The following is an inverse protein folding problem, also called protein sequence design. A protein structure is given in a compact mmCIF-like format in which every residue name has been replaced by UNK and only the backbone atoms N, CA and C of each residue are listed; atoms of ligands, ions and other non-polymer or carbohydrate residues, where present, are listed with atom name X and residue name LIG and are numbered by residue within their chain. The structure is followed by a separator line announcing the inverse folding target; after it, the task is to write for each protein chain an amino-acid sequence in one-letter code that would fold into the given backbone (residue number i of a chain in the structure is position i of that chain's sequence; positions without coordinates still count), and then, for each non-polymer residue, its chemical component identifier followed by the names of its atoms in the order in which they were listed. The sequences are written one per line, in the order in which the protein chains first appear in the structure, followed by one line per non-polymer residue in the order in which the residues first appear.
data_IF_789711580657
#
_entry.id   IF_789711580657
#
_cell.length_a   1.000
_cell.length_b   1.000
_cell.length_c   1.000
_cell.angle_alpha   90.00
_cell.angle_beta   90.00
_cell.angle_gamma   90.00
#
_symmetry.space_group_name_H-M   'P 1'
#
loop_
_entity.id
_entity.type
_entity.pdbx_description
1 polymer ?
#
# COMPACT_ATOMS: atom_id res chain seq x y z
N UNK A 1 -11.90 3.25 -26.63
CA UNK A 1 -10.97 3.83 -26.65
C UNK A 1 -9.73 3.06 -25.39
N UNK A 2 -9.11 2.21 -25.52
CA UNK A 2 -8.05 1.77 -24.43
C UNK A 2 -7.36 2.77 -23.50
N UNK A 3 -7.62 3.43 -22.10
CA UNK A 3 -6.93 4.07 -21.42
C UNK A 3 -5.33 3.67 -21.25
N UNK A 4 -4.47 3.61 -22.20
CA UNK A 4 -3.04 3.73 -21.48
C UNK A 4 -2.77 4.64 -20.87
N UNK A 5 -3.17 4.81 -19.68
CA UNK A 5 -1.94 5.41 -18.53
C UNK A 5 -0.65 5.12 -18.78
N UNK A 6 -0.07 6.39 -18.66
CA UNK A 6 1.45 5.87 -18.54
C UNK A 6 1.78 4.95 -17.01
N UNK A 7 2.21 4.04 -16.48
CA UNK A 7 2.62 2.98 -15.49
C UNK A 7 4.18 2.84 -15.09
N UNK A 8 3.80 2.65 -13.75
CA UNK A 8 5.41 2.50 -13.34
C UNK A 8 5.86 1.30 -12.93
N UNK A 9 6.57 0.56 -13.45
CA UNK A 9 7.45 -0.42 -13.28
C UNK A 9 7.96 -0.83 -11.49
N UNK A 10 6.81 -1.69 -11.36
CA UNK A 10 7.67 -1.86 -9.28
C UNK A 10 8.91 -2.75 -10.25
N UNK A 11 10.33 -2.64 -9.57
CA UNK A 11 10.97 -3.11 -10.00
C UNK A 11 11.04 -4.77 -10.51
N UNK A 12 11.32 -5.02 -11.60
CA UNK A 12 10.77 -6.37 -11.98
C UNK A 12 12.31 -7.05 -12.86
N UNK A 13 12.76 -8.53 -12.02
CA UNK A 13 13.60 -9.28 -11.54
C UNK A 13 14.63 -9.19 -10.25
N UNK A 14 13.91 -8.19 -9.44
CA UNK A 14 14.44 -8.24 -7.68
C UNK A 14 13.12 -8.12 -7.03
N UNK A 15 12.87 -8.73 -5.99
CA UNK A 15 12.10 -8.82 -4.66
C UNK A 15 11.75 -6.81 -5.14
N UNK A 16 10.73 -5.92 -5.65
CA UNK A 16 10.70 -4.78 -4.64
C UNK A 16 10.89 -5.20 -3.01
N UNK A 17 11.78 -4.60 -2.96
CA UNK A 17 12.39 -4.99 -1.08
C UNK A 17 11.46 -3.82 -0.64
N UNK A 18 10.19 -4.25 -0.18
CA UNK A 18 9.44 -3.66 0.93
C UNK A 18 9.88 -3.99 2.16
N UNK A 19 11.28 -3.21 2.93
CA UNK A 19 11.28 -3.16 4.21
C UNK A 19 10.28 -2.44 5.31
N UNK A 20 9.89 -3.58 5.55
CA UNK A 20 8.85 -3.36 6.80
C UNK A 20 9.10 -3.85 8.03
N UNK A 21 9.39 -3.04 8.70
CA UNK A 21 9.65 -3.23 10.08
C UNK A 21 8.46 -2.63 11.02
N UNK A 22 8.11 -4.00 11.88
CA UNK A 22 7.14 -3.82 12.66
C UNK A 22 7.47 -3.45 14.20
N UNK A 23 7.11 -2.91 14.99
CA UNK A 23 7.05 -2.65 16.64
C UNK A 23 5.78 -2.84 17.27
N UNK A 24 5.44 -4.61 17.21
CA UNK A 24 4.11 -4.46 18.26
C UNK A 24 4.08 -4.74 19.17
N UNK A 25 3.44 -3.67 20.15
CA UNK A 25 3.35 -3.77 21.76
C UNK A 25 1.79 -4.67 22.13
N UNK A 26 2.08 -5.87 22.41
CA UNK A 26 1.07 -6.33 23.00
C UNK A 26 0.98 -6.31 24.72
N UNK A 27 0.53 -5.24 25.48
CA UNK A 27 0.44 -5.38 26.76
C UNK A 27 -0.90 -6.29 27.32
N UNK A 28 0.08 -7.06 28.60
CA UNK A 28 -1.33 -8.16 28.57
C UNK A 28 -1.50 -7.75 29.85
N UNK A 29 -3.01 -7.00 29.94
CA UNK A 29 -3.91 -6.44 31.05
C UNK A 29 -4.77 -7.56 31.39
N UNK A 30 -4.41 -8.47 32.23
CA UNK A 30 -4.94 -9.26 33.39
C UNK A 30 -5.80 -10.13 32.58
N UNK A 31 -5.55 -11.07 32.53
CA UNK A 31 -6.46 -12.51 33.00
C UNK A 31 -5.49 -13.76 33.18
N UNK A 32 -4.35 -14.31 34.43
CA UNK A 32 -3.94 -15.50 34.94
C UNK A 32 -4.92 -16.47 35.25
N UNK A 33 -5.24 -17.36 34.71
CA UNK A 33 -5.92 -19.13 35.19
C UNK A 33 -5.52 -19.98 34.69
N UNK A 34 -4.33 -20.66 35.28
CA UNK A 34 -4.20 -22.05 34.75
C UNK A 34 -2.99 -21.89 33.62
N UNK A 35 -1.93 -22.47 34.65
CA UNK A 35 -0.60 -23.34 33.50
C UNK A 35 -1.40 -24.68 33.56
N UNK A 36 -1.89 -24.95 32.68
CA UNK A 36 -2.06 -26.34 32.48
C UNK A 36 -1.05 -26.99 30.81
N UNK A 37 -0.46 -27.80 31.14
CA UNK A 37 0.16 -27.89 29.82
C UNK A 37 -0.31 -28.07 28.20
N UNK A 38 0.20 -27.70 27.49
CA UNK A 38 0.06 -28.11 25.99
C UNK A 38 -1.44 -27.46 25.27
N UNK A 39 -1.11 -26.37 24.53
CA UNK A 39 0.26 -25.83 23.58
C UNK A 39 0.72 -24.23 23.93
N UNK A 40 1.66 -24.30 24.12
CA UNK A 40 2.37 -23.03 24.57
C UNK A 40 3.58 -22.77 23.96
N UNK A 41 3.30 -23.73 22.86
CA UNK A 41 4.80 -23.11 21.59
C UNK A 41 3.78 -21.74 21.14
N UNK A 42 4.87 -20.90 21.27
CA UNK A 42 4.86 -19.71 20.40
C UNK A 42 5.06 -20.04 18.97
N UNK A 43 4.26 -20.44 18.30
CA UNK A 43 4.82 -21.13 16.62
C UNK A 43 4.82 -20.23 15.54
N UNK A 44 6.13 -19.88 15.41
CA UNK A 44 6.42 -18.90 14.67
C UNK A 44 6.02 -19.04 12.94
N UNK A 45 5.40 -20.15 12.92
CA UNK A 45 4.60 -20.06 11.56
C UNK A 45 3.35 -20.05 11.42
N UNK A 46 2.62 -19.38 12.80
CA UNK A 46 1.35 -19.42 13.23
C UNK A 46 0.73 -17.67 12.71
N UNK A 47 1.44 -17.14 12.31
CA UNK A 47 1.28 -15.60 11.90
C UNK A 47 1.57 -15.57 10.10
N UNK A 48 1.02 -15.29 9.65
CA UNK A 48 1.24 -14.79 7.94
C UNK A 48 3.01 -13.42 7.81
N UNK A 49 3.22 -13.26 6.86
CA UNK A 49 4.53 -12.55 7.28
C UNK A 49 3.61 -11.20 7.22
N UNK A 50 4.80 -10.30 7.43
CA UNK A 50 4.34 -9.02 7.87
C UNK A 50 4.02 -8.40 7.16
N UNK A 51 4.16 -8.44 5.99
CA UNK A 51 2.89 -7.75 4.69
C UNK A 51 1.73 -7.94 4.35
N UNK A 52 1.35 -9.13 5.10
CA UNK A 52 -0.16 -9.24 5.31
C UNK A 52 -1.02 -8.81 6.34
N UNK A 53 -1.72 -8.10 5.95
CA UNK A 53 -2.55 -6.91 7.13
C UNK A 53 -3.76 -7.92 7.22
N UNK A 54 -3.94 -7.84 8.99
CA UNK A 54 -5.38 -8.61 9.15
C UNK A 54 -5.00 -9.77 9.02
N UNK A 55 -4.34 -10.70 9.21
CA UNK A 55 -3.76 -11.80 9.13
C UNK A 55 -4.46 -13.28 9.75
N UNK A 56 -4.62 -12.66 11.21
CA UNK A 56 -5.76 -13.44 12.06
C UNK A 56 -6.67 -12.57 13.18
N UNK A 57 -7.59 -13.30 13.57
CA UNK A 57 -8.47 -12.74 14.26
C UNK A 57 -7.68 -12.72 16.23
N UNK A 58 -7.99 -11.78 16.72
CA UNK A 58 -7.98 -11.45 18.25
C UNK A 58 -9.22 -12.59 19.01
N UNK A 59 -8.50 -12.62 20.05
CA UNK A 59 -9.57 -13.09 21.41
C UNK A 59 -10.67 -12.47 21.84
N UNK A 60 -11.50 -12.98 21.89
CA UNK A 60 -12.16 -11.31 22.98
C UNK A 60 -11.71 -11.16 24.02
N UNK A 61 -11.70 -9.44 24.67
CA UNK A 61 -11.30 -8.53 25.40
C UNK A 61 -9.50 -8.08 24.66
N UNK A 62 -8.92 -8.82 23.75
CA UNK A 62 -7.42 -8.18 23.25
C UNK A 62 -7.38 -7.02 23.10
N UNK A 63 -6.72 -6.47 23.08
CA UNK A 63 -6.31 -4.90 21.81
C UNK A 63 -4.81 -5.29 21.50
N UNK A 64 -4.66 -5.12 20.33
CA UNK A 64 -3.34 -4.96 19.90
C UNK A 64 -3.16 -3.33 19.42
N UNK A 65 -1.54 -3.35 19.75
CA UNK A 65 -0.92 -1.71 19.47
C UNK A 65 -0.06 -2.24 18.07
N UNK A 66 -0.43 -1.70 16.95
CA UNK A 66 0.83 -2.13 15.66
C UNK A 66 1.48 -0.46 15.31
N UNK A 67 2.89 -0.61 14.77
CA UNK A 67 3.41 0.37 14.57
C UNK A 67 4.01 -0.29 13.10
N UNK A 68 3.91 0.22 11.55
CA UNK A 68 4.56 -0.74 10.75
C UNK A 68 5.47 0.19 9.60
N UNK A 69 6.64 0.35 9.95
CA UNK A 69 7.27 1.29 8.71
C UNK A 69 7.19 0.74 7.37
N UNK A 70 7.09 1.27 6.36
CA UNK A 70 7.06 0.93 4.57
C UNK A 70 7.59 1.42 3.46
N UNK A 71 8.87 1.42 3.03
CA UNK A 71 9.71 1.85 2.35
C UNK A 71 9.02 1.17 0.86
N UNK A 72 9.01 2.03 0.36
CA UNK A 72 9.11 1.73 -1.55
C UNK A 72 9.53 2.39 -2.44
N UNK A 73 10.41 1.82 -3.77
CA UNK A 73 11.02 2.42 -4.27
C UNK A 73 10.55 2.12 -5.69
N UNK A 74 10.76 2.87 -6.73
CA UNK A 74 9.52 2.73 -7.82
C UNK A 74 10.03 3.82 -9.10
N UNK A 75 10.85 3.29 -10.25
CA UNK A 75 11.43 3.54 -11.10
C UNK A 75 11.17 2.81 -12.60
N UNK A 76 11.58 3.46 -13.96
CA UNK A 76 11.24 2.67 -14.92
C UNK A 76 9.59 2.97 -15.40
N UNK A 77 9.57 3.67 -16.27
CA UNK A 77 8.43 4.12 -16.62
C UNK A 77 7.77 3.03 -17.91
N UNK A 78 6.21 2.55 -17.80
CA UNK A 78 6.05 1.88 -19.04
C UNK A 78 4.93 2.18 -19.53
N UNK A 79 4.50 1.44 -20.77
CA UNK A 79 3.15 1.46 -21.47
C UNK A 79 2.70 0.63 -21.77
N UNK A 80 1.47 -0.30 -20.85
CA UNK A 80 1.63 -1.86 -21.03
C UNK A 80 2.54 -2.33 -20.32
N UNK A 81 2.84 -3.63 -20.75
CA UNK A 81 4.35 -4.05 -20.36
C UNK A 81 5.44 -4.13 -20.91
N UNK A 82 5.27 -2.49 -22.04
CA UNK A 82 6.68 -2.03 -22.48
C UNK A 82 7.34 -1.24 -21.93
N UNK A 83 8.62 -1.32 -21.34
CA UNK A 83 9.07 -0.08 -20.89
C UNK A 83 9.29 0.96 -21.76
N UNK A 84 9.30 1.91 -21.45
CA UNK A 84 9.17 3.57 -22.19
C UNK A 84 10.89 4.25 -21.92
N UNK A 85 11.87 5.07 -22.55
CA UNK A 85 12.33 5.94 -22.37
C UNK A 85 11.94 7.45 -21.69
N UNK A 86 12.12 8.25 -21.22
CA UNK A 86 11.89 9.65 -20.88
C UNK A 86 11.85 10.49 -22.46
N UNK A 87 12.80 10.48 -23.60
CA UNK A 87 12.92 10.64 -24.70
C UNK A 87 11.63 9.82 -25.25
N UNK A 88 11.20 9.00 -25.25
CA UNK A 88 10.19 8.43 -26.40
C UNK A 88 8.61 8.63 -25.39
N UNK A 89 8.67 9.21 -24.34
CA UNK A 89 7.22 9.11 -23.48
C UNK A 89 7.17 10.73 -23.95
N UNK A 90 8.26 11.81 -24.18
CA UNK A 90 8.08 13.30 -24.74
C UNK A 90 7.71 13.62 -25.92
N UNK A 91 7.82 12.01 -26.81
CA UNK A 91 7.67 12.16 -28.37
C UNK A 91 6.62 11.57 -28.92
N UNK A 92 5.92 10.75 -28.07
CA UNK A 92 4.49 9.87 -28.67
C UNK A 92 3.32 10.28 -27.40
N UNK A 93 3.55 10.45 -26.26
CA UNK A 93 2.79 10.48 -25.08
C UNK A 93 1.77 11.47 -25.03
N UNK A 94 0.74 11.89 -25.59
CA UNK A 94 -0.10 13.04 -26.13
C UNK A 94 -0.23 14.17 -24.68
N UNK A 95 -0.22 15.23 -24.46
CA UNK A 95 -0.66 16.02 -23.38
C UNK A 95 -1.86 15.85 -23.82
N UNK A 96 -3.11 15.23 -22.86
CA UNK A 96 -4.28 15.89 -23.11
C UNK A 96 -4.97 16.95 -22.35
N UNK A 97 -3.87 17.27 -21.37
CA UNK A 97 -4.77 18.38 -20.04
C UNK A 97 -4.19 19.86 -20.66
N UNK A 98 -2.86 20.17 -21.41
CA UNK A 98 -2.58 20.97 -21.66
C UNK A 98 -1.60 21.25 -23.15
N UNK A 99 -1.33 22.33 -23.64
CA UNK A 99 -0.19 22.66 -24.53
C UNK A 99 0.84 22.42 -23.29
N UNK A 100 2.44 21.71 -24.32
CA UNK A 100 2.88 21.71 -25.29
C UNK A 100 1.87 20.23 -25.80
N UNK A 101 1.60 20.04 -27.35
CA UNK A 101 1.19 18.47 -27.42
C UNK A 101 1.52 17.43 -27.43
N UNK A 102 2.46 16.84 -26.63
CA UNK A 102 3.57 16.06 -25.55
C UNK A 102 3.75 16.42 -24.59
N UNK A 103 3.28 15.43 -23.69
CA UNK A 103 4.43 15.58 -22.40
C UNK A 103 5.53 16.39 -22.11
N UNK A 104 5.93 16.88 -21.30
CA UNK A 104 6.88 17.34 -21.08
C UNK A 104 7.63 17.36 -19.65
N UNK A 105 7.21 17.03 -18.69
CA UNK A 105 7.61 16.41 -17.57
C UNK A 105 7.62 15.26 -17.75
N UNK A 106 8.31 14.43 -17.49
CA UNK A 106 8.24 13.07 -17.36
C UNK A 106 8.78 12.42 -15.64
N UNK A 107 8.29 11.93 -14.78
CA UNK A 107 8.60 11.61 -13.82
C UNK A 107 9.77 10.19 -13.59
N UNK A 108 10.79 10.18 -13.10
CA UNK A 108 11.60 9.09 -13.46
C UNK A 108 12.20 8.18 -12.49
N UNK A 109 12.19 8.71 -10.91
CA UNK A 109 12.02 7.58 -9.88
C UNK A 109 10.68 8.33 -8.85
N UNK A 110 10.07 7.04 -7.92
CA UNK A 110 9.39 7.85 -6.94
C UNK A 110 9.55 7.06 -6.16
N UNK A 111 9.95 7.41 -4.21
CA UNK A 111 9.91 6.99 -3.21
C UNK A 111 9.21 7.75 -2.55
N UNK A 112 8.49 6.34 -1.70
CA UNK A 112 7.59 6.56 -0.79
C UNK A 112 7.70 5.65 0.75
N UNK A 113 7.74 6.61 1.69
CA UNK A 113 7.77 6.15 3.27
C UNK A 113 6.67 6.41 3.65
N UNK A 114 5.95 5.25 4.34
CA UNK A 114 4.91 5.11 4.73
C UNK A 114 5.00 4.61 6.60
N UNK A 115 4.57 5.42 7.63
CA UNK A 115 4.40 5.22 8.70
C UNK A 115 2.98 4.56 9.00
N UNK A 116 2.74 3.79 9.69
CA UNK A 116 1.25 3.23 9.79
C UNK A 116 1.01 2.66 11.35
N UNK A 117 0.30 3.17 12.04
CA UNK A 117 0.37 3.36 13.37
C UNK A 117 -1.70 2.37 13.37
N UNK A 118 -1.33 1.37 14.00
CA UNK A 118 -2.97 0.80 13.89
C UNK A 118 -3.52 0.33 15.63
N UNK A 119 -4.71 0.32 15.58
CA UNK A 119 -5.11 -0.57 16.99
C UNK A 119 -5.94 -1.69 16.15
N UNK A 120 -6.17 -2.66 17.09
CA UNK A 120 -7.13 -3.82 17.09
C UNK A 120 -7.89 -3.79 18.25
N UNK A 121 -9.18 -4.04 18.55
CA UNK A 121 -9.84 -4.80 19.37
C UNK A 121 -10.44 -5.64 19.34
N UNK A 122 -10.96 -6.62 20.16
CA UNK A 122 -11.83 -8.12 19.71
C UNK A 122 -12.81 -7.94 20.37
N UNK A 123 -14.17 -7.64 20.40
CA UNK A 123 -15.25 -7.31 20.99
C UNK A 123 -16.09 -9.00 21.49
N UNK A 124 -15.60 -10.07 20.35
CA UNK A 124 -15.70 -11.82 20.74
C UNK A 124 -14.60 -12.41 20.10
N UNK A 125 -14.66 -13.67 20.06
CA UNK A 125 -13.94 -14.76 19.46
C UNK A 125 -13.53 -14.75 17.67
N UNK A 126 -14.80 -14.16 17.35
CA UNK A 126 -15.42 -14.23 15.93
C UNK A 126 -15.46 -12.69 15.01
N UNK A 127 -15.12 -12.17 16.01
CA UNK A 127 -14.91 -10.38 15.64
C UNK A 127 -13.79 -9.74 16.17
N UNK A 128 -12.83 -8.89 15.12
CA UNK A 128 -11.74 -7.89 15.42
C UNK A 128 -12.13 -6.92 14.84
N UNK A 129 -12.22 -5.59 15.53
CA UNK A 129 -12.30 -4.28 15.09
C UNK A 129 -10.99 -3.55 14.59
N UNK A 130 -10.58 -3.36 13.52
CA UNK A 130 -9.12 -2.60 13.36
C UNK A 130 -9.42 -0.98 13.12
N UNK A 131 -8.74 -0.29 13.32
CA UNK A 131 -8.30 1.21 13.00
C UNK A 131 -6.93 1.64 12.75
N UNK A 132 -6.79 2.37 11.45
CA UNK A 132 -5.28 2.84 11.31
C UNK A 132 -4.99 3.75 10.65
N UNK A 133 -4.64 4.56 11.26
CA UNK A 133 -3.46 5.95 10.57
C UNK A 133 -2.68 5.74 9.87
N UNK A 134 -2.02 6.77 9.07
CA UNK A 134 -0.92 6.67 7.88
C UNK A 134 -0.71 8.18 7.51
N UNK A 135 0.80 8.03 8.15
CA UNK A 135 1.45 9.62 7.63
C UNK A 135 2.72 8.59 6.59
N UNK A 136 2.24 9.42 5.47
CA UNK A 136 2.87 9.43 3.99
C UNK A 136 4.30 10.25 3.80
N UNK A 137 5.33 9.73 3.51
CA UNK A 137 6.12 10.89 2.18
C UNK A 137 6.52 10.42 0.73
N UNK A 138 6.14 11.12 0.28
CA UNK A 138 6.66 11.08 -1.14
C UNK A 138 7.35 11.68 -1.73
N UNK A 139 8.58 11.41 -2.43
CA UNK A 139 9.31 12.14 -3.68
C UNK A 139 9.37 11.76 -4.85
N UNK A 140 9.51 12.47 -5.44
CA UNK A 140 9.62 11.87 -7.10
C UNK A 140 10.16 12.78 -7.87
N UNK A 141 11.37 12.10 -8.47
CA UNK A 141 12.23 12.49 -9.27
C UNK A 141 11.91 12.64 -10.94
N UNK A 142 12.10 14.14 -11.44
CA UNK A 142 11.60 14.24 -13.45
C UNK A 142 13.08 15.17 -13.89
N UNK A 143 12.58 14.60 -15.05
CA UNK A 143 13.63 15.57 -16.47
C UNK A 143 12.42 16.34 -16.97
N UNK A 144 12.59 17.64 -17.05
CA UNK A 144 11.85 18.35 -18.26
C UNK A 144 12.64 18.68 -19.32
N UNK A 145 11.73 19.01 -20.93
CA UNK A 145 12.47 18.91 -21.59
C UNK A 145 12.06 20.32 -21.86
N UNK A 146 12.42 20.68 -22.86
CA UNK A 146 12.59 22.31 -23.33
C UNK A 146 11.66 22.61 -24.46
N UNK A 147 10.82 23.41 -24.51
CA UNK A 147 10.51 23.60 -25.58
C UNK A 147 9.14 22.98 -25.54
N UNK A 148 8.35 23.48 -27.34
CA UNK A 148 7.41 22.57 -27.80
C UNK A 148 7.69 21.14 -28.06
N UNK A 149 8.83 21.06 -28.46
CA UNK A 149 8.67 19.49 -29.13
C UNK A 149 10.45 19.56 -29.38
N UNK A 150 10.88 18.25 -29.63
CA UNK A 150 12.01 17.63 -29.27
C UNK A 150 12.45 16.75 -27.98
N UNK A 151 14.04 16.53 -28.57
CA UNK A 151 14.00 15.53 -26.95
C UNK A 151 15.56 16.22 -26.17
N UNK A 152 15.55 17.28 -26.28
CA UNK A 152 16.81 18.59 -25.83
C UNK A 152 16.13 18.37 -23.99
N UNK A 153 17.06 17.92 -23.22
CA UNK A 153 16.52 18.29 -21.73
C UNK A 153 16.75 19.27 -21.48
N UNK A 154 16.12 20.05 -20.33
CA UNK A 154 16.25 21.06 -19.93
C UNK A 154 17.11 20.91 -18.46
N UNK A 155 16.32 20.08 -17.77
CA UNK A 155 17.04 19.83 -16.42
C UNK A 155 16.16 18.79 -15.85
N UNK A 156 16.57 18.71 -13.93
CA UNK A 156 15.93 17.58 -13.68
C UNK A 156 15.51 18.53 -12.32
N UNK A 157 14.53 18.18 -11.66
CA UNK A 157 13.81 18.51 -10.55
C UNK A 157 13.04 17.47 -9.48
N UNK A 158 12.79 17.66 -8.41
CA UNK A 158 12.40 16.57 -7.26
C UNK A 158 11.24 17.21 -6.67
N UNK A 159 10.12 16.97 -6.74
CA UNK A 159 9.17 17.17 -6.13
C UNK A 159 8.51 16.37 -4.77
N UNK A 160 8.03 16.73 -3.64
CA UNK A 160 7.99 16.30 -2.02
C UNK A 160 6.85 16.56 -1.88
N UNK A 161 5.96 15.34 -1.54
CA UNK A 161 5.20 15.60 -0.66
C UNK A 161 4.40 15.08 0.42
N UNK A 162 3.87 15.64 1.93
CA UNK A 162 3.87 14.80 2.93
C UNK A 162 2.46 14.89 3.78
N UNK A 163 1.57 13.96 4.75
CA UNK A 163 1.37 14.53 5.78
C UNK A 163 0.13 13.19 5.60
N UNK A 164 -0.54 12.96 6.38
CA UNK A 164 -1.46 12.48 6.80
C UNK A 164 -2.25 11.64 5.56
N UNK A 165 -2.04 10.35 5.47
CA UNK A 165 -3.10 9.81 4.50
C UNK A 165 -4.98 9.37 4.68
N UNK A 166 -5.35 8.44 3.99
CA UNK A 166 -6.78 7.64 4.12
C UNK A 166 -6.43 7.13 5.62
N UNK A 167 -7.50 7.17 6.43
CA UNK A 167 -7.85 6.33 7.69
C UNK A 167 -8.57 5.08 7.33
N UNK A 168 -8.32 3.85 7.55
CA UNK A 168 -8.54 2.63 7.89
C UNK A 168 -9.45 2.20 8.93
N UNK A 169 -10.92 1.78 8.69
CA UNK A 169 -11.59 1.24 9.64
C UNK A 169 -11.68 -0.04 8.89
N UNK A 170 -11.84 -1.26 9.65
CA UNK A 170 -12.26 -2.75 9.39
C UNK A 170 -12.82 -3.53 10.36
N UNK A 171 -13.21 -4.38 10.31
CA UNK A 171 -13.67 -5.69 11.15
C UNK A 171 -13.11 -7.12 10.15
N UNK A 172 -12.37 -7.65 10.91
CA UNK A 172 -12.01 -8.99 10.49
C UNK A 172 -13.43 -10.21 10.97
N UNK A 173 -13.62 -11.10 10.25
CA UNK A 173 -15.18 -11.86 10.54
C UNK A 173 -14.67 -13.41 10.36
N UNK A 174 -14.86 -14.17 11.57
CA UNK A 174 -14.19 -15.48 11.30
C UNK A 174 -15.48 -15.81 10.18
N UNK A 175 -14.80 -16.75 9.35
CA UNK A 175 -16.01 -17.73 8.65
C UNK A 175 -15.83 -18.84 8.88
N UNK A 176 -14.57 -19.58 9.33
CA UNK A 176 -14.52 -20.71 9.10
C UNK A 176 -12.93 -21.32 9.90
N UNK A 177 -13.16 -22.04 11.13
CA UNK A 177 -12.30 -22.42 12.12
C UNK A 177 -12.52 -23.66 11.92
N UNK A 178 -11.09 -24.27 11.64
CA UNK A 178 -10.89 -25.98 11.93
C UNK A 178 -9.29 -25.89 12.80
N UNK A 179 -9.56 -27.16 13.24
CA UNK A 179 -8.04 -27.52 12.91
C UNK A 179 -7.48 -27.66 11.95
N UNK A 180 -6.16 -26.70 12.18
CA UNK A 180 -5.49 -26.60 11.13
C UNK A 180 -5.85 -25.52 10.09
N UNK A 181 -6.79 -25.14 9.81
CA UNK A 181 -7.32 -24.28 8.64
C UNK A 181 -8.29 -22.75 9.12
N UNK A 182 -7.92 -21.77 8.63
CA UNK A 182 -8.82 -20.57 8.98
C UNK A 182 -9.28 -19.97 8.06
N UNK A 183 -10.41 -19.40 8.03
CA UNK A 183 -11.10 -18.67 7.25
C UNK A 183 -11.30 -17.24 7.58
N UNK A 184 -11.17 -15.75 7.01
CA UNK A 184 -12.08 -15.05 7.44
C UNK A 184 -12.01 -13.67 6.88
N UNK A 185 -12.76 -13.37 6.42
CA UNK A 185 -13.48 -12.14 5.76
C UNK A 185 -12.74 -10.60 6.35
N UNK A 186 -12.44 -9.58 5.56
CA UNK A 186 -11.81 -8.18 5.67
C UNK A 186 -13.22 -7.37 4.94
N UNK A 187 -13.32 -6.80 6.38
CA UNK A 187 -14.62 -6.12 5.87
C UNK A 187 -14.07 -4.33 6.16
N UNK A 188 -13.25 -3.78 5.00
CA UNK A 188 -12.88 -2.66 5.65
C UNK A 188 -13.45 -1.26 4.89
N UNK A 189 -13.09 -0.08 5.34
CA UNK A 189 -13.53 1.12 4.97
C UNK A 189 -12.23 2.22 4.32
N UNK A 190 -12.14 2.85 3.57
CA UNK A 190 -11.36 3.98 3.19
C UNK A 190 -11.59 4.97 3.73
N UNK A 191 -11.51 5.91 4.53
CA UNK A 191 -11.76 7.17 4.62
C UNK A 191 -11.08 8.27 4.65
N UNK A 192 -11.56 9.51 3.78
CA UNK A 192 -10.61 10.27 2.97
C UNK A 192 -10.58 12.01 3.75
N UNK A 193 -9.48 11.17 4.70
CA UNK A 193 -8.84 12.08 5.99
C UNK A 193 -7.58 12.66 5.23
N UNK A 194 -7.03 12.06 3.63
CA UNK A 194 -5.63 12.60 3.51
C UNK A 194 -5.87 13.65 2.14
N UNK A 195 -5.06 14.70 2.09
CA UNK A 195 -4.93 16.06 1.37
C UNK A 195 -4.86 15.47 -0.26
N UNK A 196 -5.63 16.12 -0.83
CA UNK A 196 -5.90 15.80 -2.40
C UNK A 196 -5.07 17.14 -3.37
N UNK A 197 -4.70 18.50 -2.59
CA UNK A 197 -4.47 19.49 -2.94
C UNK A 197 -2.80 20.10 -2.98
N UNK A 198 -2.10 19.18 -2.81
CA UNK A 198 -0.29 18.72 -2.23
C UNK A 198 -0.20 19.90 -3.52
N UNK A 199 1.09 20.42 -3.32
CA UNK A 199 1.32 21.13 -4.73
C UNK A 199 3.57 21.35 -3.97
N UNK A 200 3.74 21.60 -4.92
CA UNK A 200 4.99 21.67 -4.86
C UNK A 200 5.50 22.71 -6.20
N UNK A 201 7.20 23.54 -6.12
CA UNK A 201 7.51 23.75 -7.80
C UNK A 201 7.89 22.85 -8.48
N UNK A 202 7.96 23.18 -9.70
CA UNK A 202 7.69 22.30 -11.00
C UNK A 202 8.44 23.29 -11.59
N UNK A 203 9.46 22.39 -12.57
CA UNK A 203 10.18 22.77 -13.45
C UNK A 203 9.48 22.94 -14.68
N UNK A 204 9.26 23.89 -15.68
CA UNK A 204 8.12 23.51 -16.51
C UNK A 204 9.47 23.88 -17.89
N UNK A 205 8.85 23.38 -19.19
CA UNK A 205 9.30 23.23 -20.38
C UNK A 205 9.36 24.77 -20.90
N UNK A 206 9.60 26.02 -20.18
CA UNK A 206 9.94 27.38 -20.21
C UNK A 206 11.21 27.57 -19.54
N UNK A 207 11.75 26.99 -18.33
CA UNK A 207 12.50 27.17 -17.30
C UNK A 207 12.10 27.82 -16.45
N UNK A 208 10.65 28.10 -16.14
CA UNK A 208 10.53 28.72 -14.62
C UNK A 208 10.06 27.64 -13.42
N UNK A 209 9.48 27.74 -12.34
CA UNK A 209 9.50 27.35 -11.59
C UNK A 209 8.18 27.71 -10.45
N UNK A 210 6.70 27.37 -10.85
CA UNK A 210 5.79 27.76 -10.48
C UNK A 210 5.56 26.65 -9.56
N UNK A 211 4.76 27.34 -8.82
CA UNK A 211 4.32 26.32 -7.78
C UNK A 211 2.82 25.57 -8.34
N UNK A 212 2.72 24.37 -8.46
CA UNK A 212 1.54 23.96 -8.94
C UNK A 212 0.99 22.82 -8.42
N UNK A 213 -0.15 22.32 -8.33
CA UNK A 213 -0.76 20.57 -7.57
C UNK A 213 0.09 19.66 -8.15
N UNK A 214 0.46 18.96 -6.98
CA UNK A 214 1.03 17.50 -8.11
C UNK A 214 0.23 16.78 -8.72
N UNK A 215 0.54 15.63 -9.29
CA UNK A 215 -0.34 14.42 -10.29
C UNK A 215 -0.70 14.07 -8.85
N UNK A 216 -1.79 13.39 -9.28
CA UNK A 216 -2.80 12.15 -8.20
C UNK A 216 -1.91 11.13 -7.40
N UNK A 217 -0.81 10.81 -7.83
CA UNK A 217 0.14 9.89 -7.62
C UNK A 217 1.05 10.82 -6.37
N UNK A 218 1.09 11.57 -6.32
CA UNK A 218 1.68 12.55 -4.89
C UNK A 218 0.81 12.93 -4.28
N UNK A 219 -0.77 12.65 -4.62
CA UNK A 219 -1.34 12.97 -3.74
C UNK A 219 -1.85 11.72 -2.63
N UNK A 220 -2.04 12.37 -1.20
CA UNK A 220 -1.90 11.71 0.25
C UNK A 220 -3.25 10.57 0.35
N UNK A 221 -4.23 10.94 -0.25
CA UNK A 221 -5.64 10.60 0.27
C UNK A 221 -6.18 10.24 -1.58
N UNK A 222 -7.31 9.89 -1.68
CA UNK A 222 -7.98 9.06 -2.53
C UNK A 222 -9.27 10.33 -2.82
N UNK A 223 -9.68 11.47 -1.77
CA UNK A 223 -10.64 12.26 -1.74
C UNK A 223 -11.73 11.70 -1.81
N UNK A 224 -12.12 9.65 -1.63
CA UNK A 224 -13.24 9.42 -1.67
C UNK A 224 -13.25 8.04 -0.52
N UNK A 225 -14.66 8.01 0.24
CA UNK A 225 -14.95 7.02 0.88
C UNK A 225 -14.62 5.58 -0.42
N UNK A 226 -13.85 4.49 0.32
CA UNK A 226 -13.79 3.72 -0.31
C UNK A 226 -13.74 2.47 0.16
N UNK A 227 -14.83 1.42 -0.41
CA UNK A 227 -14.76 0.04 0.34
C UNK A 227 -13.50 -0.88 -0.08
N UNK A 228 -13.40 -1.73 1.35
CA UNK A 228 -12.08 -2.27 1.37
C UNK A 228 -12.46 -4.07 1.36
N UNK A 229 -13.26 -4.64 1.03
CA UNK A 229 -13.18 -6.42 1.21
C UNK A 229 -12.21 -6.96 0.97
N UNK A 230 -11.84 -8.18 1.94
CA UNK A 230 -11.29 -9.17 1.64
C UNK A 230 -11.71 -10.37 2.31
N UNK A 231 -10.57 -11.52 1.81
CA UNK A 231 -10.83 -12.78 1.97
C UNK A 231 -9.56 -12.97 2.70
N UNK A 232 -8.87 -14.09 3.98
CA UNK A 232 -7.88 -14.61 3.99
C UNK A 232 -8.17 -15.87 4.53
N UNK A 233 -7.26 -17.13 4.21
CA UNK A 233 -6.97 -18.50 4.43
C UNK A 233 -5.72 -18.57 4.53
N UNK A 234 -5.57 -19.45 5.94
CA UNK A 234 -4.77 -19.57 6.23
C UNK A 234 -4.45 -21.53 6.79
N UNK A 235 -3.48 -22.27 6.54
CA UNK A 235 -2.92 -23.13 6.64
C UNK A 235 -2.00 -24.08 7.81
N UNK A 236 -2.36 -24.59 8.47
CA UNK A 236 -0.94 -25.30 9.15
C UNK A 236 -1.28 -26.48 9.44
N UNK A 237 -0.04 -27.35 9.00
CA UNK A 237 0.35 -28.70 9.29
C UNK A 237 1.70 -28.91 9.35
N UNK A 238 1.90 -29.54 10.87
CA UNK A 238 3.22 -29.87 11.57
C UNK A 238 3.81 -28.66 11.45
N UNK A 239 5.13 -28.22 10.62
CA UNK A 239 6.10 -26.98 10.67
C UNK A 239 5.85 -26.21 9.63
N UNK A 240 4.66 -26.63 8.30
CA UNK A 240 4.43 -25.94 7.68
C UNK A 240 3.46 -25.09 8.18
N UNK A 241 3.13 -23.70 7.40
CA UNK A 241 2.14 -23.35 7.10
C UNK A 241 2.48 -22.19 5.69
N UNK A 242 1.11 -21.97 5.78
CA UNK A 242 0.65 -21.39 3.81
C UNK A 242 -0.48 -20.79 4.10
N UNK A 243 -0.65 -19.60 3.28
CA UNK A 243 -2.17 -18.86 2.83
C UNK A 243 -2.17 -18.14 1.50
N UNK A 244 -3.29 -17.44 2.06
CA UNK A 244 -3.28 -17.01 0.83
C UNK A 244 -4.06 -15.52 0.75
N UNK A 245 -4.26 -14.43 1.04
CA UNK A 245 -5.30 -12.82 0.89
C UNK A 245 -5.62 -12.42 -0.32
N UNK A 246 -6.99 -12.32 -1.06
CA UNK A 246 -7.15 -11.49 -1.72
C UNK A 246 -7.60 -10.00 -0.90
N UNK A 247 -7.04 -9.31 -1.36
CA UNK A 247 -8.52 -8.14 -0.85
C UNK A 247 -8.27 -6.82 -2.09
N UNK A 248 -9.38 -6.07 -1.83
CA UNK A 248 -10.07 -5.16 -2.81
C UNK A 248 -9.77 -3.50 -2.25
N UNK A 249 -9.49 -2.79 -2.97
CA UNK A 249 -10.07 -1.15 -2.68
C UNK A 249 -11.08 -0.79 -4.07
N UNK A 250 -12.52 -0.30 -3.32
CA UNK A 250 -13.40 -0.46 -4.51
C UNK A 250 -13.86 0.89 -4.35
N UNK A 251 -13.33 1.74 -5.54
CA UNK A 251 -13.68 3.52 -5.54
C UNK A 251 -15.31 3.78 -5.76
N UNK A 252 -15.71 4.29 -4.34
CA UNK A 252 -17.53 4.88 -4.37
C UNK A 252 -17.39 5.46 -5.46
N UNK A 253 -16.33 6.83 -5.93
CA UNK A 253 -17.31 7.99 -7.00
C UNK A 253 -15.50 8.75 -6.91
N UNK A 254 -15.97 9.77 -7.75
CA UNK A 254 -15.34 11.23 -8.07
C UNK A 254 -14.95 11.84 -6.79
N UNK A 255 -13.96 12.55 -6.62
CA UNK A 255 -13.59 13.57 -5.55
C UNK A 255 -13.97 14.99 -6.00
N UNK A 256 -14.03 15.90 -4.80
CA UNK A 256 -14.14 17.39 -5.32
C UNK A 256 -12.86 17.51 -5.94
N UNK A 257 -12.30 17.32 -6.60
CA UNK A 257 -10.89 17.53 -7.67
C UNK A 257 -11.34 17.04 -9.27
N UNK A 258 -12.71 16.35 -9.08
CA UNK A 258 -13.00 15.88 -10.54
C UNK A 258 -11.86 14.36 -10.92
N UNK A 259 -11.77 13.98 -10.26
CA UNK A 259 -11.25 12.71 -10.53
C UNK A 259 -11.76 11.97 -10.02
N UNK A 260 -11.71 10.29 -10.55
CA UNK A 260 -11.76 9.19 -10.12
C UNK A 260 -10.74 8.16 -10.10
N UNK A 261 -9.92 7.41 -8.61
CA UNK A 261 -9.11 6.39 -9.19
C UNK A 261 -9.63 5.35 -9.36
N UNK A 262 -8.79 4.63 -9.80
CA UNK A 262 -8.84 2.78 -10.60
C UNK A 262 -9.32 2.19 -9.33
N UNK A 263 -9.92 0.89 -9.72
CA UNK A 263 -9.83 -0.15 -8.50
C UNK A 263 -8.87 -0.75 -8.42
N UNK A 264 -8.34 -1.28 -7.31
CA UNK A 264 -7.42 -1.65 -7.11
C UNK A 264 -7.74 -3.58 -6.78
N UNK A 265 -6.56 -4.76 -7.30
CA UNK A 265 -7.08 -5.54 -6.77
C UNK A 265 -6.09 -6.36 -6.29
N UNK A 266 -5.81 -7.15 -5.25
CA UNK A 266 -4.37 -7.79 -4.73
C UNK A 266 -4.48 -8.98 -4.17
N UNK A 267 -3.54 -9.86 -4.92
CA UNK A 267 -3.96 -11.22 -4.33
C UNK A 267 -2.21 -11.55 -3.64
N UNK A 268 -2.27 -12.13 -2.52
CA UNK A 268 -0.57 -12.53 -2.04
C UNK A 268 -1.14 -13.80 -1.52
N UNK A 269 -0.48 -14.69 -1.68
CA UNK A 269 0.09 -15.96 -1.41
C UNK A 269 1.67 -16.40 -0.63
N UNK A 270 1.39 -17.27 0.61
CA UNK A 270 2.59 -17.43 1.45
C UNK A 270 2.75 -18.64 1.68
N UNK A 271 4.09 -19.49 2.08
CA UNK A 271 4.32 -20.34 2.11
C UNK A 271 5.43 -20.41 3.59
N UNK A 272 5.72 -21.18 4.68
CA UNK A 272 6.07 -20.77 6.03
C UNK A 272 6.95 -22.17 6.00
N UNK A 273 7.79 -22.27 6.35
CA UNK A 273 8.55 -23.20 6.90
C UNK A 273 9.38 -22.82 8.40
N UNK A 274 9.13 -23.93 9.63
CA UNK A 274 9.19 -23.56 10.98
C UNK A 274 11.02 -24.74 11.32
N UNK A 275 11.83 -24.08 11.30
CA UNK A 275 12.99 -24.43 11.94
C UNK A 275 12.93 -25.46 13.15
N UNK A 276 12.26 -24.34 14.16
CA UNK A 276 12.62 -24.34 15.57
C UNK A 276 11.48 -23.71 16.15
N UNK A 277 10.38 -23.77 17.46
CA UNK A 277 9.24 -22.91 17.42
C UNK A 277 9.34 -21.10 17.26
N UNK A 278 10.35 -20.66 18.08
CA UNK A 278 10.95 -19.65 17.91
C UNK A 278 11.43 -18.84 16.43
N UNK A 279 11.51 -19.69 15.68
CA UNK A 279 12.25 -19.13 14.42
C UNK A 279 11.60 -20.21 13.22
N UNK A 280 11.04 -19.27 12.44
CA UNK A 280 10.31 -19.04 10.70
C UNK A 280 10.65 -18.76 9.82
N UNK A 281 10.43 -19.54 8.67
CA UNK A 281 11.32 -18.65 7.55
C UNK A 281 9.93 -18.79 6.30
N UNK A 282 9.14 -17.66 6.09
CA UNK A 282 8.12 -17.15 5.52
C UNK A 282 8.09 -16.13 4.39
#
# INVERSE_FOLDING_TARGET
MKNSALRWSRSGSAMGVAVTAALTFSTPTFAHDGVDHEPDATNAYAHAPIGVMGDHLHKAGEVMFSYRFMHMDMEGNRIGNRSVSPEEIVTTVPNRFAGPPTLRVVPTEMTMDMHMVGAMYAPTDDITLMLMGMYLEKEMDHITFQGMAGTTRLGTFTTKSSGIGDTKAAALVNLHDEPGHKVHANIGLSIPTGSITESDSVLTPMGTRPTLRLPYAMQLGSGTYDLEPGLTYTGYDANWGWGAQWRSTLRTGTNDEGYTLGNKHQLTGWASYQFQPWISLS
#
